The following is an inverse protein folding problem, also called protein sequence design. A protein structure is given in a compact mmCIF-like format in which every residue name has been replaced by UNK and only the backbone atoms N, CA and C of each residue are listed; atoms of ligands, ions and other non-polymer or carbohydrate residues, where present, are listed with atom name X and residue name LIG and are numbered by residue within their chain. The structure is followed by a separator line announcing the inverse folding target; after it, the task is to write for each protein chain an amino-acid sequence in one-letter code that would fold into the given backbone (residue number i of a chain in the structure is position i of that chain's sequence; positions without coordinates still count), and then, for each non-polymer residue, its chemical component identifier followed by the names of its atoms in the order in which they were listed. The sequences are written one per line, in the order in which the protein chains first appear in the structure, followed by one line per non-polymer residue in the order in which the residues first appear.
data_IF_692468080391
#
_entry.id   IF_692468080391
#
_cell.length_a   1.000
_cell.length_b   1.000
_cell.length_c   1.000
_cell.angle_alpha   90.00
_cell.angle_beta   90.00
_cell.angle_gamma   90.00
#
_symmetry.space_group_name_H-M   'P 1'
#
loop_
_entity.id
_entity.type
_entity.pdbx_description
1 polymer ?
#
# COMPACT_ATOMS: atom_id res chain seq x y z
N UNK A 1 17.12 4.40 23.28
CA UNK A 1 16.76 3.47 23.61
C UNK A 1 16.99 2.15 22.64
N UNK A 2 18.63 1.55 22.64
CA UNK A 2 19.10 1.24 21.59
C UNK A 2 19.32 -0.08 21.33
N UNK A 3 18.47 -1.09 20.99
CA UNK A 3 18.40 -2.54 21.04
C UNK A 3 18.24 -2.67 19.98
N UNK A 4 18.98 -2.67 18.98
CA UNK A 4 18.67 -3.36 17.79
C UNK A 4 19.18 -4.77 17.32
N UNK A 5 18.79 -5.65 18.53
CA UNK A 5 18.79 -7.09 18.49
C UNK A 5 19.00 -7.60 16.93
N UNK A 6 19.68 -7.40 16.08
CA UNK A 6 19.82 -8.32 14.83
C UNK A 6 19.67 -9.61 14.69
N UNK A 7 18.44 -10.03 14.24
CA UNK A 7 17.95 -10.98 14.39
C UNK A 7 18.85 -12.48 13.84
N UNK A 8 19.48 -13.51 14.54
CA UNK A 8 20.50 -14.13 13.74
C UNK A 8 19.64 -15.17 12.75
N UNK A 9 19.92 -15.27 11.46
CA UNK A 9 19.15 -15.86 10.31
C UNK A 9 20.51 -17.01 9.72
N UNK A 10 20.45 -18.07 10.66
CA UNK A 10 21.81 -18.94 10.37
C UNK A 10 21.30 -19.73 8.53
N UNK A 11 22.75 -19.28 7.80
CA UNK A 11 22.21 -20.10 6.21
C UNK A 11 22.17 -21.88 6.67
N UNK A 12 20.81 -22.31 6.30
CA UNK A 12 21.19 -23.60 6.14
C UNK A 12 21.14 -23.96 4.21
N UNK A 13 20.63 -23.08 3.52
CA UNK A 13 21.14 -23.53 1.92
C UNK A 13 21.73 -22.30 1.58
N UNK A 14 22.64 -22.23 0.97
CA UNK A 14 22.75 -21.06 -0.30
C UNK A 14 21.81 -21.26 -1.54
N UNK A 15 21.37 -20.58 -2.50
CA UNK A 15 20.64 -20.57 -3.78
C UNK A 15 21.51 -19.67 -5.03
N UNK A 16 21.26 -20.43 -6.14
CA UNK A 16 22.41 -19.69 -7.36
C UNK A 16 22.12 -18.43 -7.79
N UNK A 17 21.31 -17.31 -6.97
CA UNK A 17 20.90 -16.22 -7.34
C UNK A 17 21.51 -15.45 -6.52
N UNK A 18 22.26 -15.86 -5.03
CA UNK A 18 22.73 -15.24 -4.01
C UNK A 18 21.99 -14.66 -2.68
N UNK A 19 20.57 -15.49 -2.50
CA UNK A 19 19.92 -15.75 -1.49
C UNK A 19 19.98 -17.18 -1.21
N UNK A 20 19.67 -17.27 0.31
CA UNK A 20 20.10 -18.24 0.76
C UNK A 20 18.86 -18.54 1.70
N UNK A 21 18.45 -19.90 2.24
CA UNK A 21 17.34 -20.62 3.41
C UNK A 21 17.90 -20.37 4.09
N UNK A 22 17.06 -19.81 5.17
CA UNK A 22 17.28 -20.03 6.81
C UNK A 22 15.95 -20.48 7.22
N UNK A 23 16.14 -21.12 8.70
CA UNK A 23 15.24 -21.74 9.52
C UNK A 23 15.12 -20.79 10.61
N UNK A 24 13.80 -20.59 10.86
CA UNK A 24 13.32 -19.94 12.38
C UNK A 24 12.33 -20.43 12.97
N UNK A 25 12.15 -20.45 13.85
CA UNK A 25 11.83 -21.14 15.43
C UNK A 25 10.28 -20.25 15.91
N UNK A 26 9.79 -20.29 16.71
CA UNK A 26 8.51 -19.40 18.10
C UNK A 26 9.73 -18.96 18.57
N UNK A 27 10.15 -19.53 19.26
CA UNK A 27 10.83 -19.02 20.77
C UNK A 27 12.61 -20.49 21.09
N UNK A 28 13.28 -19.89 21.70
CA UNK A 28 14.35 -20.33 21.93
C UNK A 28 14.51 -22.03 22.31
N UNK A 29 13.04 -22.63 22.97
CA UNK A 29 13.59 -23.87 23.49
C UNK A 29 12.91 -24.62 22.19
N UNK A 30 11.73 -24.14 21.39
CA UNK A 30 11.51 -24.81 20.10
C UNK A 30 12.64 -24.87 18.94
N UNK A 31 13.45 -23.59 19.04
CA UNK A 31 15.02 -24.33 18.52
C UNK A 31 15.77 -25.52 19.07
N UNK A 32 15.63 -25.52 20.13
CA UNK A 32 16.73 -26.27 20.89
C UNK A 32 15.72 -27.66 20.45
N UNK A 33 14.35 -28.18 20.46
CA UNK A 33 14.26 -29.32 20.05
C UNK A 33 13.45 -29.41 18.92
N UNK A 34 14.02 -28.62 17.29
CA UNK A 34 13.81 -28.03 16.35
C UNK A 34 12.28 -28.61 15.88
N UNK A 35 11.45 -28.25 16.98
CA UNK A 35 10.10 -28.17 16.87
C UNK A 35 9.67 -27.27 16.06
N UNK A 36 8.51 -26.96 15.31
CA UNK A 36 7.54 -25.91 14.27
C UNK A 36 8.79 -25.19 13.78
N UNK A 37 9.79 -25.29 13.09
CA UNK A 37 10.45 -25.23 11.76
C UNK A 37 9.76 -24.37 11.07
N UNK A 38 10.20 -23.42 10.60
CA UNK A 38 9.81 -22.32 9.88
C UNK A 38 11.00 -21.88 9.13
N UNK A 39 11.08 -22.75 7.63
CA UNK A 39 12.40 -22.44 6.72
C UNK A 39 11.27 -21.20 5.45
N UNK A 40 11.96 -19.94 5.38
CA UNK A 40 11.94 -19.10 4.51
C UNK A 40 13.28 -18.61 3.63
N UNK A 41 13.37 -17.80 3.16
CA UNK A 41 14.31 -17.58 1.99
C UNK A 41 14.12 -16.10 2.21
N UNK A 42 16.13 -15.34 2.64
CA UNK A 42 16.67 -14.14 2.71
C UNK A 42 16.94 -14.01 1.76
N UNK A 43 16.85 -12.35 1.32
CA UNK A 43 17.32 -11.91 0.04
C UNK A 43 18.08 -10.52 0.71
N UNK A 44 19.30 -10.31 1.00
CA UNK A 44 20.10 -9.36 1.26
C UNK A 44 20.41 -8.75 0.21
N UNK A 45 19.63 -7.48 -0.21
CA UNK A 45 19.97 -5.92 -0.68
C UNK A 45 20.44 -5.04 -0.53
N UNK A 46 21.24 -3.50 -1.49
CA UNK A 46 21.30 -2.19 -0.98
C UNK A 46 20.14 -2.11 -1.96
N UNK A 47 19.91 -0.64 -1.12
CA UNK A 47 18.76 0.42 -1.71
C UNK A 47 19.79 1.35 -3.02
N UNK A 48 18.47 1.72 -4.54
CA UNK A 48 19.67 2.18 -5.36
C UNK A 48 20.19 3.59 -4.76
N UNK A 49 21.18 4.24 -4.50
CA UNK A 49 21.58 5.55 -4.42
C UNK A 49 21.62 5.49 -2.90
N UNK A 50 21.70 4.77 -2.58
CA UNK A 50 22.36 4.73 -0.97
C UNK A 50 23.88 4.90 -0.89
N UNK A 51 24.35 5.94 -0.23
CA UNK A 51 25.89 5.50 -0.02
C UNK A 51 26.66 4.16 0.25
N UNK A 52 27.39 3.73 -0.22
CA UNK A 52 27.99 2.31 -0.06
C UNK A 52 28.26 2.17 1.72
N UNK A 53 28.55 3.16 2.72
CA UNK A 53 28.52 2.97 4.26
C UNK A 53 26.65 2.80 4.83
N UNK A 54 25.28 2.80 3.75
CA UNK A 54 24.03 2.44 4.61
C UNK A 54 23.90 0.79 5.04
N UNK A 55 23.13 0.66 5.50
CA UNK A 55 22.72 -0.61 6.28
C UNK A 55 21.92 -1.76 5.11
N UNK A 56 22.60 -2.71 4.81
CA UNK A 56 22.01 -4.01 4.23
C UNK A 56 20.68 -4.27 4.92
N UNK A 57 19.95 -4.64 3.65
CA UNK A 57 18.57 -4.69 3.84
C UNK A 57 17.93 -5.99 3.71
N UNK A 58 17.43 -7.16 4.61
CA UNK A 58 16.86 -7.87 4.91
C UNK A 58 15.21 -8.53 4.13
N UNK A 59 15.35 -9.01 3.11
CA UNK A 59 14.06 -9.31 2.65
C UNK A 59 13.56 -11.01 3.15
N UNK A 60 12.52 -11.07 4.05
CA UNK A 60 12.42 -12.35 4.53
C UNK A 60 10.81 -12.84 3.37
N UNK A 61 11.14 -14.24 3.04
CA UNK A 61 10.18 -14.50 2.06
C UNK A 61 9.68 -16.21 2.39
N UNK A 62 8.55 -16.63 2.22
CA UNK A 62 7.95 -17.67 1.91
C UNK A 62 7.93 -18.57 0.38
N UNK A 63 8.26 -17.52 -0.78
CA UNK A 63 8.99 -17.97 -2.20
C UNK A 63 10.08 -18.08 -2.20
N UNK A 64 10.08 -19.64 -2.68
CA UNK A 64 11.72 -20.67 -1.67
C UNK A 64 12.26 -21.09 -2.79
N UNK A 65 11.68 -20.68 -4.26
CA UNK A 65 12.10 -21.50 -5.27
C UNK A 65 12.69 -20.18 -6.38
N UNK A 66 14.37 -19.77 -6.43
CA UNK A 66 14.83 -18.63 -7.01
C UNK A 66 14.72 -18.53 -8.64
N UNK A 67 13.93 -19.56 -9.33
CA UNK A 67 13.83 -20.08 -10.91
C UNK A 67 12.00 -19.35 -10.86
N UNK A 68 11.25 -19.57 -10.25
CA UNK A 68 9.89 -19.12 -9.94
C UNK A 68 10.13 -17.68 -9.59
N UNK A 69 10.90 -16.98 -8.50
CA UNK A 69 10.74 -16.14 -7.82
C UNK A 69 11.72 -15.46 -7.30
N UNK A 70 12.99 -14.94 -8.66
CA UNK A 70 14.37 -13.99 -8.64
C UNK A 70 14.75 -13.18 -7.79
N UNK A 71 15.40 -13.43 -6.49
CA UNK A 71 16.12 -12.76 -5.62
C UNK A 71 16.08 -10.98 -5.96
N UNK A 72 16.65 -10.64 -7.45
CA UNK A 72 16.56 -9.33 -7.73
C UNK A 72 15.52 -8.63 -8.07
N UNK A 73 14.31 -9.29 -8.52
CA UNK A 73 12.80 -8.88 -8.66
C UNK A 73 12.15 -9.05 -7.32
N UNK A 74 11.96 -9.71 -6.75
CA UNK A 74 11.77 -9.72 -5.38
C UNK A 74 12.00 -8.39 -4.45
N UNK A 75 13.18 -8.07 -4.98
CA UNK A 75 13.64 -6.93 -3.69
C UNK A 75 13.50 -5.43 -4.69
N UNK A 76 13.22 -6.00 -5.82
CA UNK A 76 12.71 -4.39 -6.85
C UNK A 76 11.53 -4.36 -6.17
N UNK A 77 10.46 -5.16 -6.64
CA UNK A 77 8.83 -5.39 -5.99
C UNK A 77 8.55 -4.71 -4.76
N UNK A 78 9.35 -5.65 -3.54
CA UNK A 78 9.45 -4.94 -2.21
C UNK A 78 9.94 -3.72 -2.07
N UNK A 79 10.80 -3.45 -2.68
CA UNK A 79 10.58 -1.38 -3.04
C UNK A 79 9.59 -0.76 -3.71
N UNK A 80 9.14 -1.22 -4.60
CA UNK A 80 8.12 -0.46 -4.96
C UNK A 80 6.81 -0.70 -3.70
N UNK A 81 6.57 -2.05 -3.30
CA UNK A 81 5.47 -1.74 -1.44
C UNK A 81 5.74 -0.65 -0.68
N UNK A 82 6.78 -0.03 -0.60
CA UNK A 82 7.44 0.76 0.63
C UNK A 82 6.50 1.94 -0.21
N UNK A 83 6.46 1.94 -1.19
CA UNK A 83 5.44 3.14 -1.83
C UNK A 83 3.65 3.08 -1.22
N UNK A 84 3.73 1.87 -0.56
CA UNK A 84 2.45 2.18 0.57
C UNK A 84 2.14 3.26 1.12
N UNK A 85 3.38 4.05 1.85
CA UNK A 85 4.13 4.58 2.69
C UNK A 85 3.37 5.93 2.21
N UNK A 86 3.20 5.82 0.64
CA UNK A 86 2.65 6.94 -0.03
C UNK A 86 1.01 7.31 -0.38
N UNK A 87 0.86 5.89 -0.05
CA UNK A 87 -0.81 5.72 0.16
C UNK A 87 -1.61 6.08 1.19
N UNK A 88 -0.14 5.74 2.33
CA UNK A 88 -0.92 5.94 3.98
C UNK A 88 -1.14 7.76 4.08
N UNK A 89 0.26 8.38 3.06
CA UNK A 89 0.16 10.16 3.10
C UNK A 89 -0.49 10.33 2.39
N UNK A 90 -0.81 9.83 1.27
CA UNK A 90 -2.36 10.76 0.66
C UNK A 90 -3.91 10.53 1.12
N UNK A 91 -3.58 9.33 2.10
CA UNK A 91 -4.68 9.64 2.58
C UNK A 91 -4.84 10.18 3.94
N UNK A 92 -4.11 10.14 4.38
CA UNK A 92 -3.73 11.00 6.39
C UNK A 92 -3.50 12.43 6.01
N UNK A 93 -2.86 12.52 4.98
CA UNK A 93 -2.25 14.25 4.85
C UNK A 93 -3.06 14.41 3.64
N UNK A 94 -3.30 14.37 2.12
CA UNK A 94 -3.62 15.10 1.11
C UNK A 94 -4.99 15.09 0.91
N UNK A 95 -5.75 13.91 0.87
CA UNK A 95 -6.90 14.02 0.77
C UNK A 95 -7.83 14.63 1.87
N UNK A 96 -7.24 14.21 3.36
CA UNK A 96 -8.27 15.21 4.43
C UNK A 96 -7.72 17.04 4.38
N UNK A 97 -6.33 17.08 3.61
CA UNK A 97 -5.77 18.58 3.66
C UNK A 97 -5.21 19.07 5.15
N UNK A 98 -5.20 17.96 5.95
CA UNK A 98 -4.86 18.47 7.34
C UNK A 98 -6.25 18.06 8.52
N UNK A 99 -7.80 18.23 7.80
CA UNK A 99 -8.74 17.94 8.84
C UNK A 99 -9.17 16.45 9.38
N UNK A 100 -8.35 16.45 10.37
CA UNK A 100 -7.87 15.10 10.87
C UNK A 100 -9.41 14.58 11.62
N UNK A 101 -10.17 14.90 11.85
CA UNK A 101 -11.55 14.19 12.91
C UNK A 101 -12.60 13.90 12.35
N UNK A 102 -12.80 12.19 12.58
CA UNK A 102 -13.90 11.71 11.82
C UNK A 102 -15.17 12.36 12.98
N UNK A 103 -16.13 12.87 12.59
CA UNK A 103 -17.21 13.73 12.73
C UNK A 103 -18.11 13.08 14.01
N UNK A 104 -18.27 11.93 14.01
CA UNK A 104 -19.46 11.15 14.10
C UNK A 104 -18.80 10.35 15.88
N UNK A 105 -20.01 10.59 16.52
CA UNK A 105 -20.17 10.20 17.83
C UNK A 105 -20.23 9.08 18.26
N UNK A 106 -20.23 7.86 17.24
CA UNK A 106 -21.25 6.61 17.08
C UNK A 106 -20.01 5.69 16.69
N UNK A 107 -19.92 4.50 16.93
CA UNK A 107 -18.86 3.17 16.42
C UNK A 107 -19.16 3.28 15.14
N UNK A 108 -20.64 3.30 14.69
CA UNK A 108 -20.96 3.02 13.51
C UNK A 108 -20.89 4.35 12.22
N UNK A 109 -21.36 5.44 13.17
CA UNK A 109 -21.07 6.38 12.36
C UNK A 109 -19.48 6.67 12.15
N UNK A 110 -18.52 6.50 13.31
CA UNK A 110 -16.87 6.42 12.40
C UNK A 110 -16.45 5.53 11.39
N UNK A 111 -16.89 4.38 11.33
CA UNK A 111 -17.30 3.44 10.89
C UNK A 111 -17.57 3.98 8.92
N UNK A 112 -18.80 4.43 9.26
CA UNK A 112 -19.31 4.47 7.85
C UNK A 112 -18.34 5.87 7.47
N UNK A 113 -18.17 6.89 8.08
CA UNK A 113 -16.97 7.81 7.70
C UNK A 113 -15.53 7.70 7.17
N UNK A 114 -15.72 6.60 8.06
CA UNK A 114 -13.32 5.79 7.34
C UNK A 114 -14.19 5.46 6.21
N UNK A 115 -15.13 4.07 6.11
CA UNK A 115 -15.31 3.76 4.51
C UNK A 115 -15.53 4.95 3.50
N UNK A 116 -16.24 5.89 3.68
CA UNK A 116 -16.20 7.30 2.76
C UNK A 116 -14.83 7.45 2.62
N UNK A 117 -14.14 7.88 3.63
CA UNK A 117 -13.02 8.55 3.33
C UNK A 117 -11.91 7.62 2.31
N UNK A 118 -11.98 6.16 2.73
CA UNK A 118 -11.28 4.91 1.55
C UNK A 118 -12.03 5.07 0.13
N UNK A 119 -13.41 5.02 0.44
CA UNK A 119 -13.78 5.56 -1.19
C UNK A 119 -13.52 6.93 -1.66
N UNK A 120 -13.28 8.10 -1.32
CA UNK A 120 -13.39 9.28 -2.05
C UNK A 120 -11.53 9.04 -2.28
N UNK A 121 -10.81 8.35 -1.34
CA UNK A 121 -8.80 7.94 -2.11
C UNK A 121 -9.30 6.96 -3.21
N UNK A 122 -9.87 5.98 -3.48
CA UNK A 122 -10.28 5.39 -4.84
C UNK A 122 -10.54 5.96 -5.42
N UNK A 123 -11.77 6.95 -5.27
CA UNK A 123 -12.02 7.43 -6.95
C UNK A 123 -11.34 8.46 -7.12
N UNK A 124 -10.35 9.07 -6.32
CA UNK A 124 -9.24 10.11 -6.68
C UNK A 124 -8.46 8.80 -8.00
N UNK A 125 -7.73 7.56 -6.85
CA UNK A 125 -6.93 6.46 -7.50
C UNK A 125 -7.78 5.97 -8.73
N UNK A 126 -8.82 5.93 -9.15
CA UNK A 126 -9.77 5.52 -10.34
C UNK A 126 -9.25 6.44 -11.14
N UNK A 127 -9.58 8.15 -11.17
CA UNK A 127 -9.83 8.95 -12.15
C UNK A 127 -7.79 8.86 -12.26
N UNK A 128 -6.71 8.55 -11.37
CA UNK A 128 -5.40 9.04 -12.10
C UNK A 128 -5.30 7.86 -13.17
N UNK A 129 -6.02 6.42 -12.87
CA UNK A 129 -5.89 5.62 -13.30
C UNK A 129 -6.50 5.93 -15.11
N UNK A 130 -7.92 5.76 -14.90
CA UNK A 130 -8.22 6.11 -16.54
C UNK A 130 -7.77 7.20 -17.11
N UNK A 131 -7.32 8.43 -16.66
CA UNK A 131 -6.28 9.30 -17.34
C UNK A 131 -4.86 8.72 -17.55
N UNK A 132 -4.23 7.90 -16.67
CA UNK A 132 -2.90 7.24 -17.09
C UNK A 132 -3.49 6.76 -18.19
N UNK A 133 -4.31 5.12 -18.31
CA UNK A 133 -4.46 4.48 -19.15
C UNK A 133 -4.38 4.95 -20.33
N UNK A 134 -5.84 5.99 -20.42
CA UNK A 134 -5.94 7.05 -22.00
C UNK A 134 -4.70 7.77 -22.13
N UNK A 135 -3.90 8.34 -21.67
CA UNK A 135 -2.11 8.88 -22.15
C UNK A 135 -1.17 8.01 -22.57
N UNK A 136 -1.84 6.73 -22.06
CA UNK A 136 -0.11 5.58 -21.86
C UNK A 136 0.99 6.09 -21.09
N UNK A 137 0.53 6.65 -19.91
CA UNK A 137 1.07 7.21 -18.81
C UNK A 137 1.59 6.62 -17.89
N UNK A 138 2.94 6.44 -17.18
CA UNK A 138 2.60 6.07 -15.63
C UNK A 138 2.07 6.56 -14.93
N UNK A 139 1.25 5.47 -14.19
CA UNK A 139 0.21 6.30 -13.09
C UNK A 139 1.25 7.11 -12.21
N UNK A 140 2.48 6.30 -11.67
CA UNK A 140 3.42 7.03 -10.85
C UNK A 140 3.77 8.69 -11.45
N UNK A 141 3.44 8.86 -12.33
CA UNK A 141 4.25 10.24 -12.99
C UNK A 141 2.81 11.48 -12.85
N UNK A 142 1.45 10.96 -12.28
CA UNK A 142 0.55 11.72 -11.91
C UNK A 142 0.31 12.33 -10.72
N UNK A 143 0.63 13.31 -10.08
CA UNK A 143 0.04 13.87 -8.84
C UNK A 143 -1.32 13.84 -7.80
N UNK A 144 -1.04 13.04 -7.09
CA UNK A 144 -2.80 12.87 -6.64
C UNK A 144 -3.16 14.18 -5.93
N UNK A 145 -2.53 14.86 -5.44
CA UNK A 145 -2.99 16.41 -4.70
C UNK A 145 -3.22 16.67 -6.07
N UNK A 146 -2.97 16.92 -6.99
CA UNK A 146 -3.34 17.57 -8.10
C UNK A 146 -4.99 16.83 -8.75
N UNK A 147 -4.55 15.76 -8.60
CA UNK A 147 -6.34 15.25 -9.45
C UNK A 147 -7.18 15.39 -7.97
N UNK A 148 -6.96 15.53 -6.92
CA UNK A 148 -7.69 15.77 -5.67
C UNK A 148 -8.37 17.52 -6.11
N UNK A 149 -7.64 18.25 -6.23
CA UNK A 149 -7.99 19.48 -7.01
C UNK A 149 -8.84 19.78 -7.89
N UNK A 150 -8.86 18.62 -9.05
CA UNK A 150 -9.01 18.42 -10.14
C UNK A 150 -10.66 18.18 -9.82
N UNK A 151 -10.75 17.07 -8.85
CA UNK A 151 -12.45 16.31 -8.76
C UNK A 151 -12.97 17.98 -8.29
N UNK A 152 -12.27 18.03 -7.00
CA UNK A 152 -13.02 19.39 -6.74
C UNK A 152 -13.44 20.84 -7.08
N UNK A 153 -12.79 20.91 -8.38
CA UNK A 153 -13.15 21.41 -9.03
C UNK A 153 -14.18 21.53 -10.57
N UNK A 154 -13.84 20.67 -10.32
CA UNK A 154 -15.38 19.96 -11.32
C UNK A 154 -16.74 19.43 -10.39
N UNK A 155 -16.99 19.22 -9.05
CA UNK A 155 -18.01 18.85 -8.40
C UNK A 155 -18.67 20.27 -8.17
N UNK A 156 -19.87 19.62 -9.16
CA UNK A 156 -21.31 20.47 -9.12
C UNK A 156 -20.85 21.49 -7.69
N UNK A 157 -21.57 22.58 -8.15
CA UNK A 157 -21.57 24.04 -6.67
C UNK A 157 -22.82 23.19 -5.69
N UNK A 158 -23.92 22.59 -6.23
CA UNK A 158 -24.96 21.71 -5.74
C UNK A 158 -24.64 20.16 -5.45
N UNK A 159 -24.39 19.51 -4.65
CA UNK A 159 -24.38 17.83 -4.52
C UNK A 159 -25.44 17.09 -4.34
N UNK A 160 -26.52 18.39 -4.30
CA UNK A 160 -28.33 17.47 -3.97
C UNK A 160 -28.19 16.75 -5.16
N UNK A 161 -28.26 15.50 -4.82
CA UNK A 161 -29.25 14.67 -5.67
C UNK A 161 -30.44 14.85 -4.94
N UNK A 162 -31.52 14.89 -5.71
CA UNK A 162 -32.85 14.91 -5.59
C UNK A 162 -33.41 14.12 -5.39
N UNK A 163 -33.74 13.67 -3.44
CA UNK A 163 -34.14 11.98 -2.91
C UNK A 163 -35.46 11.27 -4.31
N UNK A 164 -35.84 12.54 -5.47
CA UNK A 164 -36.33 11.52 -6.00
C UNK A 164 -36.63 12.32 -7.47
N UNK A 165 -36.75 11.54 -8.41
CA UNK A 165 -37.07 11.66 -9.56
C UNK A 165 -38.11 13.00 -9.88
N UNK A 166 -38.20 14.01 -10.38
CA UNK A 166 -39.23 14.77 -10.87
C UNK A 166 -40.52 14.02 -11.84
N UNK A 167 -41.59 13.48 -11.04
CA UNK A 167 -42.74 13.46 -11.56
C UNK A 167 -43.01 14.31 -12.40
N UNK A 168 -42.52 13.62 -14.04
CA UNK A 168 -43.32 14.53 -15.25
C UNK A 168 -44.61 14.47 -15.08
N UNK A 169 -44.96 16.13 -14.85
CA UNK A 169 -46.61 16.36 -14.51
C UNK A 169 -46.89 16.55 -15.99
N UNK A 170 -47.85 15.18 -16.41
CA UNK A 170 -48.30 15.11 -17.21
C UNK A 170 -49.71 16.03 -17.67
N UNK A 171 -48.99 17.00 -18.55
CA UNK A 171 -49.68 18.60 -18.45
C UNK A 171 -50.81 17.49 -19.47
N UNK A 172 -52.16 17.14 -18.99
CA UNK A 172 -53.55 17.30 -20.39
C UNK A 172 -54.23 18.46 -20.74
N UNK A 173 -53.06 18.89 -21.86
CA UNK A 173 -53.62 20.07 -22.26
C UNK A 173 -55.54 19.66 -23.15
N UNK A 174 -56.23 20.11 -22.42
CA UNK A 174 -57.52 20.07 -22.77
C UNK A 174 -57.98 21.44 -24.04
#
# INVERSE_FOLDING_TARGET
MTTTDNRQLPVVKQLDDGSYLSAIYPDAKSRSTRSGEIILRVIEYSLPGAPDTQERYRLLTTLLDPLQAPALELATLYQERWEVEGVFDELKTHLAQGRRTLRSKTPDGVRQEFYGWVLAHYAVCWLMHEAASAHRLHRRSLSFTGHVHLLRRAQPRSGAFPPRTPETATTLVR
#
